data_IF_057197181374
#
_entry.id   IF_057197181374
#
_cell.length_a   1.000
_cell.length_b   1.000
_cell.length_c   1.000
_cell.angle_alpha   90.00
_cell.angle_beta   90.00
_cell.angle_gamma   90.00
#
_symmetry.space_group_name_H-M   'P 1'
#
loop_
_entity.id
_entity.type
_entity.pdbx_description
1 polymer ?
#
# COMPACT_ATOMS: atom_id res chain seq x y z
N UNK A 1 -8.75 23.63 -6.41
CA UNK A 1 -9.95 23.81 -5.59
C UNK A 1 -10.80 24.85 -5.23
N UNK A 2 -9.65 25.89 -5.48
CA UNK A 2 -9.86 27.51 -5.79
C UNK A 2 -11.16 27.50 -6.49
N UNK A 3 -11.54 26.85 -7.49
CA UNK A 3 -12.75 27.00 -8.43
C UNK A 3 -13.83 26.19 -7.83
N UNK A 4 -13.95 25.83 -6.45
CA UNK A 4 -14.78 25.01 -5.93
C UNK A 4 -15.68 24.13 -6.87
N UNK A 5 -14.14 23.35 -6.78
CA UNK A 5 -14.09 21.90 -7.46
C UNK A 5 -13.43 20.91 -6.63
N UNK A 6 -14.36 19.76 -6.68
CA UNK A 6 -13.77 18.46 -5.42
C UNK A 6 -12.36 18.11 -6.31
N UNK A 7 -11.40 17.90 -5.50
CA UNK A 7 -9.94 16.65 -6.26
C UNK A 7 -10.29 15.53 -5.57
N UNK A 8 -10.35 14.65 -6.90
CA UNK A 8 -9.99 13.36 -6.54
C UNK A 8 -7.87 13.06 -6.65
N UNK A 9 -7.50 12.76 -5.79
CA UNK A 9 -6.16 12.65 -6.19
C UNK A 9 -5.68 11.10 -6.46
N UNK A 10 -4.78 10.82 -7.44
CA UNK A 10 -4.43 9.51 -7.70
C UNK A 10 -2.53 9.83 -7.48
N UNK A 11 -2.49 11.09 -7.74
CA UNK A 11 -0.88 10.93 -7.65
C UNK A 11 -0.36 10.75 -6.00
N UNK A 12 -0.13 9.70 -5.43
CA UNK A 12 0.54 9.04 -4.42
C UNK A 12 1.21 9.71 -3.81
N UNK A 13 2.10 10.12 -4.58
CA UNK A 13 3.50 10.84 -4.56
C UNK A 13 3.25 11.75 -4.07
N UNK A 14 2.74 12.79 -4.64
CA UNK A 14 1.88 14.03 -3.98
C UNK A 14 1.33 13.99 -2.68
N UNK A 15 0.57 13.15 -2.90
CA UNK A 15 -0.10 13.54 -1.36
C UNK A 15 0.32 12.78 -0.06
N UNK A 16 1.25 11.92 -0.07
CA UNK A 16 1.97 11.95 0.82
C UNK A 16 3.11 13.32 1.48
N UNK A 17 3.62 14.22 0.44
CA UNK A 17 4.04 15.07 0.33
C UNK A 17 3.73 16.62 0.88
N UNK A 18 2.36 16.69 0.13
CA UNK A 18 1.62 17.94 0.15
C UNK A 18 -0.16 18.06 0.39
N UNK A 19 -0.46 16.04 0.63
CA UNK A 19 -1.76 16.01 0.92
C UNK A 19 -2.56 16.55 2.08
N UNK A 20 -1.86 16.71 3.15
CA UNK A 20 -2.15 17.36 4.79
C UNK A 20 -2.13 18.67 3.80
N UNK A 21 -1.86 19.57 3.33
CA UNK A 21 -1.91 21.12 2.94
C UNK A 21 -3.36 21.02 2.53
N UNK A 22 -3.42 19.75 1.18
CA UNK A 22 -4.24 19.85 0.00
C UNK A 22 -5.79 20.09 0.90
N UNK A 23 -5.77 18.65 1.68
CA UNK A 23 -6.49 18.67 2.91
C UNK A 23 -6.82 19.73 3.29
N UNK A 24 -6.11 20.66 4.45
CA UNK A 24 -6.26 21.60 4.62
C UNK A 24 -6.96 22.67 4.20
N UNK A 25 -6.77 23.23 2.62
CA UNK A 25 -7.02 23.84 1.75
C UNK A 25 -8.46 23.45 1.09
N UNK A 26 -8.47 22.24 0.99
CA UNK A 26 -10.14 21.55 1.13
C UNK A 26 -11.61 22.28 1.97
N UNK A 27 -10.45 21.82 2.94
CA UNK A 27 -11.97 22.00 4.18
C UNK A 27 -12.05 23.42 4.46
N UNK A 28 -11.33 24.23 4.11
CA UNK A 28 -11.18 25.84 3.65
C UNK A 28 -11.89 26.40 2.77
N UNK A 29 -12.07 26.14 1.65
CA UNK A 29 -12.91 26.22 0.82
C UNK A 29 -13.97 25.04 0.49
N UNK A 30 -14.46 24.70 1.15
CA UNK A 30 -15.79 23.52 1.59
C UNK A 30 -16.08 22.50 0.12
N UNK A 31 -14.79 22.06 0.05
CA UNK A 31 -14.46 21.41 -1.01
C UNK A 31 -13.93 20.06 -0.62
N UNK A 32 -14.62 18.91 -1.44
CA UNK A 32 -13.99 17.45 -0.96
C UNK A 32 -12.31 17.49 -1.71
N UNK A 33 -11.72 16.60 -0.85
CA UNK A 33 -9.91 15.92 -1.25
C UNK A 33 -10.25 14.52 -0.95
N UNK A 34 -10.13 13.89 -1.86
CA UNK A 34 -9.78 12.65 -1.22
C UNK A 34 -8.66 11.80 -2.29
N UNK A 35 -8.32 10.70 -1.60
CA UNK A 35 -7.36 9.74 -2.44
C UNK A 35 -8.11 8.84 -3.47
N UNK A 36 -7.79 8.85 -4.68
CA UNK A 36 -9.10 7.63 -5.74
C UNK A 36 -8.61 6.18 -4.84
N UNK A 37 -10.16 6.10 -5.48
CA UNK A 37 -10.59 4.19 -4.89
C UNK A 37 -9.62 3.33 -5.94
N UNK A 38 -8.73 2.16 -5.96
CA UNK A 38 -8.50 1.39 -6.46
C UNK A 38 -7.64 1.01 -6.29
N UNK A 39 -6.42 1.94 -5.63
CA UNK A 39 -4.83 1.87 -5.87
C UNK A 39 -4.74 1.10 -4.21
N UNK A 40 -3.70 0.45 -4.15
CA UNK A 40 -3.37 -0.55 -2.60
C UNK A 40 -3.36 0.70 -1.56
N UNK A 41 -3.45 1.73 -1.16
CA UNK A 41 -4.00 2.68 -0.34
C UNK A 41 -5.29 2.81 0.25
N UNK A 42 -6.35 3.39 -1.10
CA UNK A 42 -7.47 3.25 -0.50
C UNK A 42 -8.17 2.22 -0.35
N UNK A 43 -7.92 1.22 -1.15
CA UNK A 43 -8.24 -0.57 -0.75
C UNK A 43 -8.21 -0.82 0.60
N UNK A 44 -6.86 -0.34 1.01
CA UNK A 44 -6.37 -0.70 2.44
C UNK A 44 -7.48 -0.13 3.82
N UNK A 45 -7.38 1.09 3.22
CA UNK A 45 -8.83 2.00 4.10
C UNK A 45 -9.94 1.23 4.15
N UNK A 46 -10.53 0.85 3.06
CA UNK A 46 -11.39 -0.04 3.18
C UNK A 46 -11.82 -1.30 4.15
N UNK A 47 -10.68 -2.05 4.11
CA UNK A 47 -10.34 -2.80 5.27
C UNK A 47 -9.68 -2.60 6.81
N UNK A 48 -9.49 -1.40 6.64
CA UNK A 48 -9.50 -0.34 8.69
C UNK A 48 -10.49 0.05 8.50
N UNK A 49 -11.15 1.08 8.12
CA UNK A 49 -12.82 1.04 8.14
C UNK A 49 -13.51 0.33 8.88
N UNK A 50 -13.36 -0.99 7.87
CA UNK A 50 -14.42 -2.16 8.23
C UNK A 50 -14.00 -2.78 9.59
N UNK A 51 -12.73 -3.26 9.97
CA UNK A 51 -12.28 -3.46 11.09
C UNK A 51 -12.49 -2.75 12.24
N UNK A 52 -11.96 -1.06 12.30
CA UNK A 52 -12.14 -0.75 13.43
C UNK A 52 -13.53 -0.41 13.69
N UNK A 53 -14.64 -0.44 12.54
CA UNK A 53 -16.07 0.04 13.25
C UNK A 53 -16.57 -1.33 13.58
N UNK A 54 -16.08 -2.76 13.97
CA UNK A 54 -15.99 -3.56 14.52
C UNK A 54 -15.58 -3.44 16.27
N UNK A 55 -14.59 -2.34 16.60
CA UNK A 55 -14.30 -2.19 17.59
C UNK A 55 -12.91 -3.05 17.95
N UNK A 56 -12.23 -3.43 16.71
CA UNK A 56 -10.95 -4.15 16.93
C UNK A 56 -9.72 -3.34 16.78
N UNK A 57 -8.43 -3.47 17.52
CA UNK A 57 -7.65 -3.02 17.12
C UNK A 57 -6.80 -3.86 15.69
N UNK A 58 -6.18 -2.74 15.53
CA UNK A 58 -5.64 -3.02 14.21
C UNK A 58 -3.83 -3.30 14.31
N UNK A 59 -3.29 -4.83 14.28
CA UNK A 59 -1.98 -5.01 14.38
C UNK A 59 -1.50 -4.49 13.47
N UNK A 60 -1.17 -5.12 12.24
CA UNK A 60 -0.66 -4.64 11.24
C UNK A 60 -1.80 -4.20 9.91
N UNK A 61 -1.09 -3.12 8.94
CA UNK A 61 -1.89 -3.29 7.82
C UNK A 61 -1.13 -3.03 6.69
N UNK A 62 -1.19 -3.14 5.24
CA UNK A 62 -0.27 -2.82 4.23
C UNK A 62 -0.85 -3.97 2.85
N UNK A 63 0.51 -3.88 2.29
CA UNK A 63 0.36 -5.03 0.59
C UNK A 63 1.35 -6.20 0.97
N UNK A 64 1.36 -6.84 -0.11
CA UNK A 64 2.08 -7.63 -0.67
C UNK A 64 2.67 -7.40 -2.21
N UNK A 65 3.50 -8.33 -2.10
CA UNK A 65 4.23 -8.35 -3.18
C UNK A 65 4.81 -9.86 -3.65
N UNK A 66 4.88 -10.35 -4.70
CA UNK A 66 4.99 -11.43 -5.38
C UNK A 66 6.68 -11.88 -4.91
N UNK A 67 7.48 -11.17 -5.70
CA UNK A 67 8.89 -10.90 -5.85
C UNK A 67 9.58 -9.88 -5.11
N UNK A 68 11.14 -10.71 -4.08
CA UNK A 68 11.60 -9.63 -3.48
C UNK A 68 12.01 -8.50 -4.35
N UNK A 69 12.04 -7.75 -3.15
CA UNK A 69 12.97 -6.12 -3.92
C UNK A 69 14.26 -6.23 -4.52
N UNK A 70 14.62 -5.56 -5.21
CA UNK A 70 15.72 -5.45 -5.88
C UNK A 70 16.00 -4.04 -6.23
N UNK A 71 16.83 -3.50 -4.86
CA UNK A 71 17.16 -1.56 -4.56
C UNK A 71 18.18 -1.01 -5.54
N UNK A 72 18.84 -2.14 -6.45
CA UNK A 72 20.17 -1.39 -7.77
C UNK A 72 19.02 -1.64 -8.90
N UNK A 73 18.01 -2.27 -8.78
CA UNK A 73 16.91 -1.77 -10.31
C UNK A 73 17.66 -0.02 -10.73
N UNK A 74 17.92 -0.37 -12.26
CA UNK A 74 17.80 0.72 -12.66
C UNK A 74 17.12 0.27 -14.58
N UNK A 75 16.90 1.71 -14.96
CA UNK A 75 16.04 1.65 -16.40
C UNK A 75 16.87 0.57 -17.29
N UNK A 76 18.25 0.74 -17.26
CA UNK A 76 18.77 0.13 -18.25
C UNK A 76 18.83 -1.66 -17.93
N UNK A 77 18.32 -2.31 -16.82
CA UNK A 77 18.06 -3.47 -16.50
C UNK A 77 16.77 -4.14 -17.13
N UNK A 78 16.18 -2.85 -17.28
CA UNK A 78 14.36 -3.07 -17.31
C UNK A 78 13.69 -2.71 -18.60
N UNK A 79 14.49 -1.90 -19.54
CA UNK A 79 14.36 -1.36 -20.67
C UNK A 79 13.43 -2.34 -21.73
N UNK A 80 14.09 -4.12 -21.95
CA UNK A 80 13.44 -4.46 -22.95
C UNK A 80 12.43 -5.32 -21.69
N UNK A 81 11.98 -5.36 -20.64
CA UNK A 81 10.40 -5.77 -20.44
C UNK A 81 10.03 -4.82 -20.26
N UNK A 82 10.03 -3.64 -20.29
CA UNK A 82 9.41 -2.51 -20.46
C UNK A 82 8.55 -1.51 -21.70
N UNK A 83 9.54 -2.29 -22.56
CA UNK A 83 9.45 -1.92 -23.93
C UNK A 83 8.33 -3.22 -24.26
N UNK A 84 8.48 -4.39 -24.09
CA UNK A 84 7.64 -5.79 -24.51
C UNK A 84 6.57 -5.41 -23.65
N UNK A 85 6.10 -5.34 -22.80
CA UNK A 85 4.66 -4.52 -21.92
C UNK A 85 4.27 -3.39 -22.19
N UNK A 86 4.44 -2.53 -23.27
CA UNK A 86 4.61 -1.37 -24.03
C UNK A 86 3.99 -0.50 -22.21
N UNK A 87 4.99 -0.49 -21.24
CA UNK A 87 5.26 0.43 -20.15
C UNK A 87 6.14 0.92 -20.17
N UNK A 88 6.39 2.19 -19.28
CA UNK A 88 7.02 3.46 -18.76
C UNK A 88 8.23 2.37 -17.83
N UNK A 89 9.39 2.61 -18.38
CA UNK A 89 10.57 1.88 -17.51
C UNK A 89 10.57 2.26 -16.26
N UNK A 90 10.34 3.70 -16.00
CA UNK A 90 10.42 4.01 -14.20
C UNK A 90 9.24 3.27 -13.57
N UNK A 91 7.90 3.48 -13.81
CA UNK A 91 7.15 2.91 -13.44
C UNK A 91 7.30 0.89 -13.00
N UNK A 92 8.29 0.27 -14.03
CA UNK A 92 8.34 -0.58 -13.80
C UNK A 92 9.64 -0.72 -12.65
N UNK A 93 11.06 -0.12 -12.81
CA UNK A 93 11.77 0.07 -12.27
C UNK A 93 11.38 0.59 -10.44
N UNK A 94 10.30 1.57 -10.11
CA UNK A 94 9.92 2.24 -8.90
C UNK A 94 9.11 0.86 -8.04
N UNK A 95 8.28 -0.08 -8.57
CA UNK A 95 7.65 -1.16 -8.04
C UNK A 95 8.90 -2.37 -7.98
N UNK A 96 10.03 -2.46 -8.54
CA UNK A 96 11.30 -3.35 -8.54
C UNK A 96 11.87 -3.34 -7.02
N UNK A 97 11.88 -1.92 -7.28
CA UNK A 97 13.40 -1.35 -6.04
C UNK A 97 12.32 -0.89 -4.81
N UNK A 98 10.82 -1.25 -4.62
CA UNK A 98 10.29 -0.73 -3.51
C UNK A 98 10.06 0.64 -3.33
N UNK A 99 10.21 1.73 -4.08
CA UNK A 99 10.17 2.95 -3.76
C UNK A 99 8.63 2.91 -4.11
N UNK A 100 7.29 2.63 -4.81
CA UNK A 100 6.14 2.49 -4.65
C UNK A 100 5.62 1.85 -3.74
N UNK A 101 6.24 0.77 -3.26
CA UNK A 101 5.81 0.65 -1.74
C UNK A 101 5.62 1.09 -0.50
N UNK A 102 7.03 1.90 -0.57
CA UNK A 102 7.22 2.92 0.59
C UNK A 102 6.55 4.27 0.59
N UNK A 103 6.14 4.55 -0.61
CA UNK A 103 4.86 5.67 -0.73
C UNK A 103 3.63 5.14 -0.38
N UNK A 104 3.28 4.01 -0.75
CA UNK A 104 1.97 3.66 -0.36
C UNK A 104 1.60 3.62 1.46
N UNK A 105 3.17 2.93 1.62
CA UNK A 105 2.47 2.24 3.17
C UNK A 105 2.70 3.69 4.04
N UNK A 106 3.45 4.79 3.51
CA UNK A 106 3.22 6.32 3.68
C UNK A 106 2.08 6.97 3.77
N UNK A 107 1.30 6.36 2.79
CA UNK A 107 -0.16 7.41 2.47
C UNK A 107 -0.74 6.43 4.00
N UNK A 108 -1.10 5.55 4.04
CA UNK A 108 -1.51 4.21 5.29
C UNK A 108 -1.25 5.26 6.13
N UNK A 109 -0.14 5.21 6.23
CA UNK A 109 0.01 5.41 7.78
C UNK A 109 -0.60 6.71 7.84
N UNK A 110 0.06 7.65 7.17
CA UNK A 110 -0.77 9.16 7.12
C UNK A 110 -2.14 9.50 7.47
N UNK A 111 -3.13 8.16 7.16
CA UNK A 111 -4.64 8.17 6.96
C UNK A 111 -4.81 7.72 8.28
N UNK A 112 -4.25 6.96 8.96
CA UNK A 112 -4.38 6.07 10.10
C UNK A 112 -4.19 6.06 11.06
N UNK A 113 -2.64 7.03 11.26
CA UNK A 113 -1.57 6.88 12.95
C UNK A 113 -1.12 5.58 12.76
N UNK A 114 -1.21 4.61 11.69
CA UNK A 114 -0.43 3.39 12.04
C UNK A 114 0.86 3.80 11.79
N UNK A 115 1.93 3.20 12.10
CA UNK A 115 3.70 3.41 11.75
C UNK A 115 4.65 2.35 11.59
N UNK A 116 5.38 2.97 10.52
CA UNK A 116 6.58 1.87 10.66
C UNK A 116 6.74 1.33 11.92
N UNK A 117 7.40 0.01 11.88
CA UNK A 117 7.88 -0.43 13.30
C UNK A 117 9.63 0.06 13.28
N UNK A 118 9.93 0.09 11.90
CA UNK A 118 11.45 0.21 11.58
C UNK A 118 11.72 1.20 10.54
N UNK A 119 12.53 2.21 10.27
CA UNK A 119 12.71 2.25 8.60
C UNK A 119 13.17 1.45 7.75
N UNK A 120 12.26 1.77 6.56
CA UNK A 120 12.20 0.90 5.38
C UNK A 120 10.92 -0.34 5.75
N UNK A 121 10.43 -0.37 6.79
CA UNK A 121 9.15 -1.27 7.06
C UNK A 121 10.41 -3.09 7.82
N UNK A 122 9.55 -4.11 7.90
CA UNK A 122 10.17 -5.14 7.81
C UNK A 122 10.37 -5.84 6.43
N UNK A 123 9.20 -5.95 6.07
CA UNK A 123 9.51 -6.96 3.93
C UNK A 123 9.06 -8.18 4.80
N UNK A 124 8.93 -8.62 5.42
CA UNK A 124 9.31 -10.34 5.53
C UNK A 124 8.78 -11.26 4.43
N UNK A 125 9.51 -12.65 4.75
CA UNK A 125 9.19 -13.38 3.78
C UNK A 125 7.60 -13.84 4.28
N UNK A 126 6.42 -14.08 3.75
CA UNK A 126 5.15 -14.54 3.63
C UNK A 126 4.24 -14.72 2.83
N UNK A 127 3.60 -15.73 3.35
CA UNK A 127 2.11 -16.10 2.21
C UNK A 127 1.13 -15.46 2.61
N UNK A 128 0.12 -15.10 2.18
CA UNK A 128 -1.68 -15.04 2.74
C UNK A 128 -1.41 -15.86 3.82
N UNK A 129 -1.35 -17.32 3.92
CA UNK A 129 -1.92 -17.66 4.84
C UNK A 129 -1.25 -17.97 6.39
N UNK A 130 0.34 -16.85 6.12
CA UNK A 130 1.30 -16.83 7.19
C UNK A 130 1.50 -15.43 7.53
N UNK A 131 0.63 -14.65 7.02
CA UNK A 131 0.45 -13.38 7.80
C UNK A 131 -0.21 -13.21 9.29
N UNK A 132 -0.55 -14.01 9.31
CA UNK A 132 -1.51 -14.02 10.78
C UNK A 132 -0.32 -14.96 11.88
N UNK A 133 1.02 -15.11 11.28
CA UNK A 133 1.73 -15.52 12.50
C UNK A 133 3.04 -14.89 12.23
N UNK A 134 3.63 -14.24 11.63
CA UNK A 134 4.74 -13.39 10.98
C UNK A 134 4.44 -11.62 10.96
N UNK A 135 3.41 -11.32 10.71
CA UNK A 135 3.27 -9.84 11.19
C UNK A 135 2.52 -9.61 12.52
N UNK A 136 2.95 -9.90 13.60
CA UNK A 136 2.64 -9.75 15.04
C UNK A 136 3.80 -9.31 15.69
N UNK A 137 3.11 -8.99 17.00
CA UNK A 137 4.76 -8.72 17.90
C UNK A 137 5.24 -10.05 18.53
N UNK A 138 6.63 -9.59 18.61
CA UNK A 138 7.33 -10.64 18.63
C UNK A 138 7.54 -11.66 19.85
N UNK A 139 6.84 -11.50 21.12
CA UNK A 139 6.33 -11.88 22.05
C UNK A 139 5.40 -12.53 21.66
N UNK A 140 4.41 -12.72 20.44
CA UNK A 140 3.64 -13.93 20.24
C UNK A 140 4.23 -14.61 18.80
N UNK A 141 5.34 -14.37 18.82
CA UNK A 141 6.02 -15.15 17.25
C UNK A 141 6.29 -14.61 16.09
N UNK A 142 5.86 -13.57 15.91
CA UNK A 142 6.67 -12.59 14.63
C UNK A 142 7.66 -11.76 14.78
N UNK A 143 7.24 -10.99 14.36
CA UNK A 143 8.20 -9.48 13.82
C UNK A 143 8.56 -8.40 14.61
N UNK A 144 7.15 -8.09 14.67
CA UNK A 144 7.05 -6.47 14.97
C UNK A 144 7.30 -6.33 16.52
N UNK A 145 7.75 -5.29 16.86
CA UNK A 145 8.62 -4.72 18.20
C UNK A 145 6.53 -4.58 18.69
N UNK A 146 5.49 -4.12 17.87
CA UNK A 146 4.23 -2.99 18.69
C UNK A 146 3.30 -3.74 17.99
N UNK A 147 2.29 -3.52 18.26
CA UNK A 147 0.86 -3.54 17.13
C UNK A 147 0.97 -1.78 16.78
N UNK A 148 0.11 -1.86 16.02
CA UNK A 148 -0.67 -0.60 15.22
C UNK A 148 0.59 -0.35 13.83
N UNK A 149 1.00 -1.01 12.90
CA UNK A 149 2.11 -0.74 12.38
C UNK A 149 1.54 -0.37 10.91
N UNK A 150 2.33 -0.32 9.91
CA UNK A 150 2.21 -0.37 8.55
C UNK A 150 3.48 -1.45 8.20
N UNK A 151 3.41 -2.20 7.16
CA UNK A 151 4.22 -3.20 7.01
C UNK A 151 3.66 -4.13 5.53
N UNK A 152 4.80 -4.55 4.98
CA UNK A 152 4.31 -5.11 3.21
C UNK A 152 4.89 -7.16 3.81
N UNK A 153 4.72 -7.58 2.81
CA UNK A 153 5.15 -9.10 2.85
C UNK A 153 6.13 -9.54 1.58
N UNK A 154 6.80 -9.97 1.42
CA UNK A 154 6.92 -11.07 -0.09
C UNK A 154 6.70 -12.28 0.10
N UNK A 155 5.93 -12.25 -0.43
CA UNK A 155 5.16 -14.31 -0.78
C UNK A 155 4.18 -14.23 -1.45
N UNK A 156 3.62 -15.66 -2.17
CA UNK A 156 2.46 -15.38 -2.93
C UNK A 156 1.26 -14.93 -2.12
N UNK A 157 0.13 -14.45 -3.01
CA UNK A 157 -1.20 -14.87 -2.52
C UNK A 157 -1.85 -13.44 -1.95
N UNK A 158 -0.63 -12.96 -1.54
CA UNK A 158 -0.96 -11.34 -0.88
C UNK A 158 -0.93 -10.25 -2.07
N UNK A 159 -0.34 -9.96 -2.96
CA UNK A 159 -0.48 -8.87 -3.61
C UNK A 159 -1.77 -9.38 -5.02
N UNK A 160 -2.17 -8.79 -5.08
CA UNK A 160 -3.11 -8.77 -6.53
C UNK A 160 -2.23 -9.56 -8.12
N UNK A 161 -3.34 -9.91 -8.47
CA UNK A 161 -2.47 -10.45 -9.54
C UNK A 161 -2.66 -9.59 -10.38
N UNK A 162 -2.48 -8.69 -11.23
CA UNK A 162 -2.18 -7.93 -12.37
C UNK A 162 -1.81 -8.55 -13.52
N UNK A 163 -2.52 -9.50 -14.22
CA UNK A 163 -2.60 -9.78 -15.18
C UNK A 163 -4.42 -10.64 -15.72
N UNK A 164 -4.80 -10.22 -16.64
CA UNK A 164 -6.18 -10.65 -17.27
C UNK A 164 -6.36 -11.65 -16.61
N UNK A 165 -7.31 -12.34 -15.66
CA UNK A 165 -7.42 -13.95 -15.39
C UNK A 165 -7.76 -14.48 -16.77
N UNK A 166 -7.01 -15.85 -17.23
CA UNK A 166 -7.60 -16.35 -18.47
C UNK A 166 -9.16 -16.51 -18.30
N UNK A 167 -9.89 -16.88 -17.25
CA UNK A 167 -10.90 -17.73 -17.06
C UNK A 167 -12.22 -16.30 -16.82
N UNK A 168 -12.28 -15.41 -16.68
CA UNK A 168 -12.92 -14.04 -16.99
C UNK A 168 -13.82 -14.04 -15.49
N UNK A 169 -13.33 -14.40 -14.52
CA UNK A 169 -12.99 -14.02 -13.09
C UNK A 169 -12.83 -12.65 -13.34
N UNK A 170 -14.19 -12.01 -11.78
CA UNK A 170 -13.90 -10.55 -11.34
C UNK A 170 -12.55 -10.51 -10.83
N UNK A 171 -11.34 -9.73 -11.47
CA UNK A 171 -10.92 -9.33 -9.95
C UNK A 171 -10.73 -9.15 -8.24
N UNK A 172 -10.87 -10.55 -7.41
CA UNK A 172 -11.28 -10.14 -6.24
C UNK A 172 -10.11 -8.31 -5.93
N UNK A 173 -11.00 -8.07 -4.96
CA UNK A 173 -9.85 -6.72 -3.96
C UNK A 173 -9.31 -6.72 -3.82
N UNK A 174 -8.04 -5.86 -3.93
CA UNK A 174 -6.40 -6.17 -3.39
C UNK A 174 -6.54 -7.21 -1.93
N UNK A 175 -5.68 -8.35 -1.59
CA UNK A 175 -5.46 -8.52 -0.57
C UNK A 175 -4.92 -7.51 0.17
N UNK A 176 -5.26 -6.70 1.03
CA UNK A 176 -4.58 -5.65 1.79
C UNK A 176 -4.43 -6.29 3.07
N UNK A 177 -3.16 -5.76 3.61
CA UNK A 177 -3.36 -6.24 5.36
C UNK A 177 -3.83 -5.55 6.06
N UNK A 178 -4.77 -6.05 6.57
CA UNK A 178 -5.62 -5.37 7.84
C UNK A 178 -6.21 -6.86 8.85
N UNK A 179 -4.96 -7.13 9.69
CA UNK A 179 -5.20 -8.31 10.74
C UNK A 179 -5.95 -7.71 12.13
N UNK A 180 -6.77 -7.92 12.62
CA UNK A 180 -7.16 -8.03 13.74
C UNK A 180 -7.36 -9.60 14.57
N UNK A 181 -7.21 -9.28 15.83
CA UNK A 181 -6.49 -10.58 16.94
C UNK A 181 -4.88 -10.61 17.17
#
# INVERSE_FOLDING_TARGET
MEHGKHLVMMNVEADVTIGAYLKSEADRLGVTYSLGAGDEPSSCMELIEFVSAMGHPIVAAGKGKNNPLNIDAVPDAYMEEAIRRNMNVRMLVEFVDGSKTMVEMAAIANATGLVPDKAGMHGPAATLDQLSSTLIPEKDGGVLSKVGVVDYTIGKGVAPAYGRPENGQRPLLSPSIARIT
#
